data_IF_237399452341
#
_entry.id   IF_237399452341
#
_cell.length_a   1.000
_cell.length_b   1.000
_cell.length_c   1.000
_cell.angle_alpha   90.00
_cell.angle_beta   90.00
_cell.angle_gamma   90.00
#
_symmetry.space_group_name_H-M   'P 1'
#
loop_
_entity.id
_entity.type
_entity.pdbx_description
1 polymer ?
#
# COMPACT_ATOMS: atom_id res chain seq x y z
N UNK A 1 2.12 48.13 -36.61
CA UNK A 1 1.47 48.23 -35.07
C UNK A 1 1.22 46.53 -34.74
N UNK A 2 1.02 45.72 -35.97
CA UNK A 2 0.36 44.57 -35.80
C UNK A 2 1.29 43.37 -35.70
N UNK A 3 2.72 43.67 -36.30
CA UNK A 3 3.75 42.65 -36.62
C UNK A 3 4.92 43.15 -35.11
N UNK A 4 4.33 43.98 -34.45
CA UNK A 4 5.21 43.78 -33.33
C UNK A 4 5.07 43.24 -32.28
N UNK A 5 3.70 42.79 -32.22
CA UNK A 5 2.77 41.96 -31.21
C UNK A 5 3.25 40.25 -31.66
N UNK A 6 3.54 40.07 -33.05
CA UNK A 6 3.80 38.46 -33.56
C UNK A 6 5.39 38.60 -32.73
N UNK A 7 6.46 39.53 -32.96
CA UNK A 7 7.95 39.36 -32.50
C UNK A 7 7.83 39.18 -31.15
N UNK A 8 7.12 39.72 -30.08
CA UNK A 8 6.91 39.81 -28.40
C UNK A 8 6.22 38.47 -28.22
N UNK A 9 5.66 38.16 -28.98
CA UNK A 9 4.80 36.63 -28.85
C UNK A 9 5.66 35.79 -28.99
N UNK A 10 6.51 35.49 -30.12
CA UNK A 10 7.18 35.08 -30.81
C UNK A 10 8.26 34.43 -29.56
N UNK A 11 8.82 35.85 -28.91
CA UNK A 11 9.61 35.25 -27.84
C UNK A 11 9.64 34.90 -26.80
N UNK A 12 7.99 35.26 -26.38
CA UNK A 12 7.31 34.81 -25.01
C UNK A 12 7.45 32.93 -25.27
N UNK A 13 6.97 32.46 -26.28
CA UNK A 13 6.66 31.77 -26.54
C UNK A 13 8.15 30.55 -26.41
N UNK A 14 9.02 30.84 -27.13
CA UNK A 14 10.44 30.66 -27.61
C UNK A 14 10.69 30.82 -25.97
N UNK A 15 11.08 31.38 -25.38
CA UNK A 15 11.23 31.40 -23.66
C UNK A 15 10.87 30.48 -23.25
N UNK A 16 9.26 30.44 -22.97
CA UNK A 16 8.72 29.05 -22.30
C UNK A 16 9.10 27.90 -23.12
N UNK A 17 9.46 27.81 -24.24
CA UNK A 17 9.77 25.84 -24.75
C UNK A 17 11.16 25.87 -24.28
N UNK A 18 11.92 26.92 -24.04
CA UNK A 18 13.31 26.77 -23.80
C UNK A 18 13.41 26.95 -22.41
N UNK A 19 12.74 26.80 -21.26
CA UNK A 19 12.01 27.05 -19.90
C UNK A 19 12.06 25.60 -19.55
N UNK A 20 10.93 24.99 -20.82
CA UNK A 20 10.78 23.54 -20.81
C UNK A 20 11.29 22.31 -21.56
N UNK A 21 12.13 22.66 -22.12
CA UNK A 21 13.18 21.88 -22.42
C UNK A 21 14.79 21.87 -22.00
N UNK A 22 14.77 22.94 -21.23
CA UNK A 22 15.94 23.53 -19.65
C UNK A 22 15.24 23.39 -18.85
N UNK A 23 14.67 23.23 -18.50
CA UNK A 23 13.77 23.05 -17.09
C UNK A 23 15.28 21.94 -16.52
N UNK A 24 14.92 22.28 -15.16
CA UNK A 24 15.98 21.33 -14.28
C UNK A 24 15.33 19.86 -14.04
N UNK A 25 15.70 19.08 -15.22
CA UNK A 25 14.75 17.76 -14.61
C UNK A 25 15.87 17.79 -13.26
N UNK A 26 14.26 17.59 -12.29
CA UNK A 26 14.49 17.24 -10.87
C UNK A 26 14.99 16.03 -10.66
N UNK A 27 16.34 15.72 -10.65
CA UNK A 27 17.08 14.17 -11.26
C UNK A 27 16.47 13.94 -9.89
N UNK A 28 15.33 13.24 -9.61
CA UNK A 28 15.05 12.71 -8.41
C UNK A 28 16.07 11.75 -7.93
N UNK A 29 16.53 12.67 -6.71
CA UNK A 29 17.73 12.06 -6.26
C UNK A 29 17.59 11.18 -5.45
N UNK A 30 18.06 9.41 -6.34
CA UNK A 30 17.66 8.07 -5.44
C UNK A 30 18.53 7.76 -4.62
N UNK A 31 17.92 8.66 -3.28
CA UNK A 31 18.22 8.40 -1.94
C UNK A 31 17.69 7.11 -1.47
N UNK A 32 17.15 5.96 -2.49
CA UNK A 32 17.25 4.90 -2.13
C UNK A 32 18.43 4.19 -3.35
N UNK A 33 19.06 3.19 -3.11
CA UNK A 33 19.79 2.68 -3.88
C UNK A 33 18.69 1.83 -4.92
N UNK A 34 18.64 1.31 -6.25
CA UNK A 34 17.87 0.82 -7.03
C UNK A 34 17.96 -0.28 -6.46
N UNK A 35 16.72 -0.10 -5.63
CA UNK A 35 16.75 -1.32 -4.73
C UNK A 35 17.01 -2.62 -5.42
N UNK A 36 18.22 -3.12 -5.23
CA UNK A 36 19.08 -3.80 -5.94
C UNK A 36 18.24 -5.36 -5.68
N UNK A 37 17.71 -5.87 -6.40
CA UNK A 37 16.70 -6.62 -6.13
C UNK A 37 16.69 -8.09 -4.64
N UNK A 38 16.47 -7.44 -3.92
CA UNK A 38 16.67 -7.66 -2.76
C UNK A 38 15.38 -8.77 -2.41
N UNK A 39 15.38 -9.47 -3.30
CA UNK A 39 14.11 -10.39 -2.80
C UNK A 39 13.24 -10.52 -3.64
N UNK A 40 13.63 -10.05 -5.08
CA UNK A 40 12.33 -10.44 -5.76
C UNK A 40 12.60 -12.23 -6.27
N UNK A 41 12.21 -13.18 -5.26
CA UNK A 41 12.65 -14.55 -5.81
C UNK A 41 11.42 -14.36 -6.96
N UNK A 42 11.75 -15.38 -8.02
CA UNK A 42 10.47 -15.35 -8.88
C UNK A 42 9.21 -15.84 -8.39
N UNK A 43 8.34 -15.09 -8.91
CA UNK A 43 6.68 -15.64 -8.51
C UNK A 43 6.57 -16.83 -9.34
N UNK A 44 7.18 -17.10 -10.20
CA UNK A 44 6.60 -18.79 -10.66
C UNK A 44 7.31 -19.79 -9.48
N UNK A 45 8.61 -19.53 -8.99
CA UNK A 45 9.34 -20.30 -7.93
C UNK A 45 8.48 -20.47 -6.40
N UNK A 46 7.82 -18.66 -5.95
CA UNK A 46 7.32 -19.29 -5.09
C UNK A 46 5.63 -19.79 -5.15
N UNK A 47 5.15 -20.05 -6.95
CA UNK A 47 3.70 -21.00 -6.73
C UNK A 47 4.17 -21.88 -6.55
N UNK A 48 5.19 -22.80 -7.21
CA UNK A 48 5.96 -24.01 -7.47
C UNK A 48 6.57 -24.91 -5.85
N UNK A 49 6.77 -23.84 -5.14
CA UNK A 49 6.82 -23.91 -3.55
C UNK A 49 5.48 -24.26 -2.78
N UNK A 50 5.07 -23.06 -2.93
CA UNK A 50 3.40 -23.28 -2.44
C UNK A 50 2.51 -24.58 -2.93
N UNK A 51 3.09 -25.09 -4.38
CA UNK A 51 2.00 -26.16 -4.85
C UNK A 51 2.52 -27.20 -4.45
N UNK A 52 4.08 -27.23 -4.02
CA UNK A 52 4.67 -28.85 -3.84
C UNK A 52 4.30 -28.83 -2.07
N UNK A 53 4.48 -27.52 -1.18
CA UNK A 53 4.23 -27.82 -0.06
C UNK A 53 3.41 -26.68 0.85
N UNK A 54 2.05 -26.09 1.15
CA UNK A 54 1.48 -24.89 1.13
C UNK A 54 1.74 -24.94 2.86
N UNK A 55 3.19 -24.72 3.48
CA UNK A 55 3.78 -24.20 4.60
C UNK A 55 2.93 -22.69 4.88
N UNK A 56 3.07 -22.33 6.43
CA UNK A 56 2.65 -21.09 6.66
C UNK A 56 3.75 -20.04 5.96
N UNK A 57 4.71 -20.28 5.81
CA UNK A 57 5.92 -19.72 5.31
C UNK A 57 5.68 -19.49 3.81
N UNK A 58 5.63 -20.40 2.97
CA UNK A 58 5.38 -20.81 1.39
C UNK A 58 4.02 -19.59 1.10
N UNK A 59 2.91 -20.05 1.61
CA UNK A 59 1.78 -19.04 1.69
C UNK A 59 1.55 -17.62 2.50
N UNK A 60 2.39 -17.34 3.09
CA UNK A 60 2.67 -15.76 3.16
C UNK A 60 3.57 -15.06 2.45
N UNK A 61 4.43 -16.05 2.06
CA UNK A 61 5.65 -15.30 1.14
C UNK A 61 4.99 -15.09 -0.48
N UNK A 62 3.73 -15.97 -0.84
CA UNK A 62 3.35 -16.15 -2.36
C UNK A 62 2.35 -15.13 -1.96
N UNK A 63 1.35 -14.94 -0.93
CA UNK A 63 0.27 -13.69 -0.92
C UNK A 63 1.19 -12.21 -0.85
N UNK A 64 2.21 -12.23 0.05
CA UNK A 64 2.99 -11.38 -0.09
C UNK A 64 3.89 -10.59 -1.27
N UNK A 65 3.89 -11.69 -2.49
CA UNK A 65 4.30 -11.61 -3.62
C UNK A 65 3.41 -10.79 -4.69
N UNK A 66 1.88 -11.91 -4.19
CA UNK A 66 0.75 -11.62 -5.42
C UNK A 66 0.50 -9.51 -4.88
N UNK A 67 0.30 -9.22 -3.79
CA UNK A 67 0.18 -7.71 -3.36
C UNK A 67 1.17 -6.99 -3.86
N UNK A 68 2.35 -7.25 -4.05
CA UNK A 68 3.68 -6.72 -4.56
C UNK A 68 3.47 -6.47 -6.14
N UNK A 69 2.78 -7.19 -7.27
CA UNK A 69 2.37 -7.50 -8.46
C UNK A 69 1.11 -6.88 -8.53
N UNK A 70 0.56 -6.70 -7.64
CA UNK A 70 -0.71 -5.69 -7.66
C UNK A 70 -2.00 -6.61 -8.04
N UNK A 71 -1.92 -7.99 -7.58
CA UNK A 71 -2.76 -8.86 -7.92
C UNK A 71 -3.54 -9.69 -5.90
N UNK A 72 -4.51 -8.46 -5.79
CA UNK A 72 -4.89 -8.75 -4.60
C UNK A 72 -6.20 -9.98 -4.49
N UNK A 73 -6.66 -10.13 -5.81
CA UNK A 73 -7.33 -11.73 -6.03
C UNK A 73 -6.81 -12.15 -5.62
N UNK A 74 -5.77 -13.23 -6.57
CA UNK A 74 -4.93 -14.11 -6.37
C UNK A 74 -4.29 -14.58 -4.56
N UNK A 75 -3.75 -13.12 -3.60
CA UNK A 75 -3.68 -13.30 -2.52
C UNK A 75 -4.66 -13.77 -1.67
N UNK A 76 -5.90 -12.96 -1.55
CA UNK A 76 -6.98 -13.78 -1.10
C UNK A 76 -6.62 -15.26 -1.27
N UNK A 77 -6.97 -15.64 -2.53
CA UNK A 77 -7.22 -17.07 -2.78
C UNK A 77 -6.23 -17.79 -2.05
N UNK A 78 -5.00 -17.72 -2.15
CA UNK A 78 -3.84 -18.19 -1.48
C UNK A 78 -4.01 -18.37 0.15
N UNK A 79 -4.43 -17.56 0.83
CA UNK A 79 -4.54 -16.84 1.60
C UNK A 79 -6.09 -17.98 2.61
N UNK A 80 -6.80 -17.58 1.62
CA UNK A 80 -8.57 -18.45 2.01
C UNK A 80 -8.65 -20.19 1.89
N UNK A 81 -7.38 -20.56 0.78
CA UNK A 81 -7.28 -21.54 1.06
C UNK A 81 -6.71 -22.68 1.60
N UNK A 82 -5.18 -21.92 2.41
CA UNK A 82 -4.50 -21.80 3.54
C UNK A 82 -5.25 -22.54 4.85
N UNK A 83 -5.04 -23.68 5.21
CA UNK A 83 -5.35 -24.74 6.67
C UNK A 83 -5.52 -23.14 7.95
N UNK A 84 -6.47 -23.12 8.61
CA UNK A 84 -7.08 -22.63 9.79
C UNK A 84 -5.73 -21.87 10.52
N UNK A 85 -5.12 -23.27 10.36
CA UNK A 85 -4.08 -23.11 11.81
C UNK A 85 -2.56 -21.67 11.03
N UNK A 86 -2.73 -21.79 9.71
CA UNK A 86 -2.31 -20.69 8.89
C UNK A 86 -2.75 -19.11 9.11
N UNK A 87 -3.96 -19.37 8.60
CA UNK A 87 -4.85 -17.97 8.52
C UNK A 87 -4.84 -17.42 10.22
N UNK A 88 -5.17 -18.04 10.88
CA UNK A 88 -4.74 -17.63 12.31
C UNK A 88 -3.60 -16.84 12.64
N UNK A 89 -2.83 -16.94 11.80
CA UNK A 89 -1.27 -16.58 11.80
C UNK A 89 -1.60 -14.80 11.88
N UNK A 90 -0.72 -14.08 12.38
CA UNK A 90 -0.76 -12.64 12.26
C UNK A 90 -0.44 -11.97 10.92
N UNK A 91 0.20 -12.37 10.42
CA UNK A 91 1.07 -12.56 9.67
C UNK A 91 -0.22 -12.79 8.18
N UNK A 92 -0.55 -13.94 8.07
CA UNK A 92 -1.60 -14.14 7.49
C UNK A 92 -2.95 -13.12 7.45
N UNK A 93 -2.92 -12.93 8.67
CA UNK A 93 -4.10 -12.04 8.66
C UNK A 93 -3.43 -10.28 8.32
N UNK A 94 -2.74 -10.22 8.45
CA UNK A 94 -2.31 -8.85 7.79
C UNK A 94 -2.13 -9.17 6.71
N UNK A 95 -1.81 -9.58 5.69
CA UNK A 95 -1.91 -9.76 4.26
C UNK A 95 -3.21 -9.45 3.79
N UNK A 96 -4.32 -10.85 4.52
CA UNK A 96 -5.32 -10.85 4.42
C UNK A 96 -5.92 -9.71 4.20
N UNK A 97 -6.12 -8.73 4.98
CA UNK A 97 -6.59 -7.57 5.46
C UNK A 97 -5.84 -6.15 4.14
N UNK A 98 -5.02 -6.19 3.79
CA UNK A 98 -4.07 -5.71 2.84
C UNK A 98 -4.79 -6.10 1.37
N UNK A 99 -5.30 -7.52 1.27
CA UNK A 99 -5.97 -8.29 0.18
C UNK A 99 -7.10 -7.81 0.30
N UNK A 100 -7.89 -7.59 0.80
CA UNK A 100 -9.30 -7.40 0.98
C UNK A 100 -9.75 -5.39 0.59
N UNK A 101 -8.83 -4.86 1.70
CA UNK A 101 -8.86 -3.42 1.19
C UNK A 101 -8.64 -2.92 -0.23
N UNK A 102 -7.47 -4.22 -0.86
CA UNK A 102 -7.51 -3.64 -2.39
C UNK A 102 -8.59 -4.25 -3.17
N UNK A 103 -9.55 -5.17 -2.68
CA UNK A 103 -10.48 -5.28 -3.39
C UNK A 103 -11.91 -4.89 -3.33
N UNK A 104 -11.43 -3.37 -2.50
CA UNK A 104 -12.82 -2.97 -1.92
C UNK A 104 -13.78 -3.66 -0.57
N UNK A 105 -13.54 -4.00 -0.10
CA UNK A 105 -14.12 -4.85 0.92
C UNK A 105 -13.34 -4.18 2.36
N UNK A 106 -13.51 -3.02 2.90
CA UNK A 106 -12.56 -2.43 3.90
C UNK A 106 -13.48 -3.12 5.22
N UNK A 107 -14.23 -3.07 4.85
CA UNK A 107 -15.37 -3.78 6.46
C UNK A 107 -14.62 -4.84 6.85
N UNK A 108 -14.38 -5.88 6.17
CA UNK A 108 -13.79 -7.21 6.35
C UNK A 108 -12.38 -7.09 6.00
N UNK A 109 -11.77 -6.21 5.78
CA UNK A 109 -10.42 -5.80 5.29
C UNK A 109 -9.85 -5.26 7.22
N UNK A 110 -11.03 -4.46 7.74
CA UNK A 110 -10.84 -3.78 9.35
C UNK A 110 -10.93 -4.96 10.17
N UNK A 111 -11.70 -6.19 10.34
CA UNK A 111 -11.42 -7.18 10.72
C UNK A 111 -10.72 -8.24 10.56
N UNK A 112 -10.14 -8.24 9.52
CA UNK A 112 -8.93 -8.93 9.21
C UNK A 112 -7.61 -8.06 10.00
N UNK A 113 -7.79 -6.97 10.27
CA UNK A 113 -6.67 -6.06 10.97
C UNK A 113 -6.75 -5.88 12.29
N UNK A 114 -8.12 -6.25 12.72
CA UNK A 114 -8.18 -5.74 14.00
C UNK A 114 -8.14 -7.35 14.65
N UNK A 115 -8.08 -8.50 14.33
CA UNK A 115 -7.54 -9.47 14.29
C UNK A 115 -6.19 -10.09 14.39
N UNK A 116 -5.19 -9.60 13.70
CA UNK A 116 -4.06 -9.35 13.32
C UNK A 116 -3.21 -8.48 14.50
N UNK A 117 -3.93 -7.31 14.86
CA UNK A 117 -3.58 -6.48 15.90
C UNK A 117 -3.69 -6.96 17.00
N UNK A 118 -4.55 -7.68 17.61
CA UNK A 118 -5.45 -8.57 19.13
C UNK A 118 -3.90 -9.47 19.25
N UNK A 119 -4.06 -10.14 18.00
CA UNK A 119 -2.80 -11.12 18.12
C UNK A 119 -1.63 -10.98 18.59
N UNK A 120 -0.75 -9.69 17.66
CA UNK A 120 0.10 -9.02 18.03
C UNK A 120 0.21 -8.61 19.65
N UNK A 121 -1.15 -7.46 19.98
CA UNK A 121 -0.74 -7.16 21.61
C UNK A 121 -0.20 -8.03 22.54
N UNK A 122 -1.07 -9.46 22.03
CA UNK A 122 -0.34 -10.73 23.64
C UNK A 122 1.12 -10.83 23.55
N UNK A 123 1.74 -10.43 22.36
CA UNK A 123 3.43 -10.51 22.23
C UNK A 123 3.79 -11.73 21.60
N UNK A 124 3.17 -12.32 20.34
CA UNK A 124 3.59 -13.13 19.76
C UNK A 124 4.17 -12.85 18.55
N UNK A 125 4.44 -11.29 18.51
CA UNK A 125 5.05 -10.81 17.07
C UNK A 125 5.96 -10.02 17.40
N UNK A 126 6.78 -10.44 15.84
CA UNK A 126 8.09 -9.19 15.72
C UNK A 126 7.33 -7.79 15.73
N UNK A 127 8.41 -6.76 16.80
CA UNK A 127 7.75 -5.54 16.31
C UNK A 127 7.67 -4.71 15.39
N UNK A 128 8.07 -4.91 14.77
CA UNK A 128 7.70 -4.77 13.09
C UNK A 128 6.37 -4.83 12.63
N UNK A 129 5.77 -6.62 12.74
CA UNK A 129 5.01 -6.74 12.46
C UNK A 129 3.75 -6.41 13.21
N UNK A 130 3.77 -5.67 14.75
CA UNK A 130 3.00 -5.45 15.42
C UNK A 130 2.92 -3.67 15.12
N UNK A 131 3.57 -3.05 15.00
CA UNK A 131 3.89 -1.36 14.57
C UNK A 131 3.12 -1.27 12.98
N UNK A 132 3.48 -2.47 11.91
CA UNK A 132 2.65 -2.77 10.83
C UNK A 132 0.63 -2.64 10.97
N UNK A 133 0.30 -3.72 12.03
CA UNK A 133 -0.84 -4.17 12.07
C UNK A 133 -1.60 -3.10 12.83
N UNK A 134 -0.87 -2.24 13.66
CA UNK A 134 -1.39 -1.29 14.29
C UNK A 134 -1.66 -0.25 13.64
N UNK A 135 -0.85 0.78 12.62
CA UNK A 135 -1.03 1.27 11.73
C UNK A 135 -1.74 1.30 10.62
N UNK A 136 -1.85 -0.32 10.33
CA UNK A 136 -2.99 -0.36 9.56
C UNK A 136 -4.45 -0.56 9.56
N UNK A 137 -4.84 -1.00 11.10
CA UNK A 137 -6.44 -0.90 11.93
C UNK A 137 -6.12 0.46 11.81
N UNK A 138 -5.72 1.70 12.38
CA UNK A 138 -5.64 2.74 12.40
C UNK A 138 -6.06 3.39 11.13
N UNK A 139 -5.77 3.10 10.16
CA UNK A 139 -6.32 3.65 8.84
C UNK A 139 -6.97 2.71 8.37
N UNK A 140 -7.48 1.63 8.54
CA UNK A 140 -8.99 1.35 8.36
C UNK A 140 -10.06 1.68 8.79
N UNK A 141 -9.57 1.70 10.09
CA UNK A 141 -10.86 2.35 11.30
C UNK A 141 -11.54 3.67 10.71
N UNK A 142 -10.12 4.88 10.07
CA UNK A 142 -10.70 6.04 9.32
C UNK A 142 -11.70 5.85 8.11
N UNK A 143 -11.26 5.09 7.47
CA UNK A 143 -11.61 4.75 6.26
C UNK A 143 -13.10 3.86 6.34
N UNK A 144 -13.28 3.18 7.46
CA UNK A 144 -14.50 2.61 7.91
C UNK A 144 -15.72 3.79 8.09
N UNK A 145 -14.95 4.84 9.27
CA UNK A 145 -15.89 5.26 9.54
C UNK A 145 -16.54 6.50 8.81
N UNK A 146 -15.17 6.52 7.91
CA UNK A 146 -15.91 7.72 6.56
C UNK A 146 -16.76 7.02 6.06
N UNK A 147 -17.35 5.98 5.65
CA UNK A 147 -18.22 5.25 4.99
C UNK A 147 -17.78 4.71 3.63
N UNK A 148 -16.49 4.65 3.60
CA UNK A 148 -15.91 4.29 2.14
C UNK A 148 -15.42 2.76 2.49
N UNK A 149 -16.15 2.00 1.19
CA UNK A 149 -16.60 0.72 1.12
C UNK A 149 -15.17 0.56 0.24
N UNK A 150 -15.30 0.78 -0.96
CA UNK A 150 -14.32 0.89 -2.24
C UNK A 150 -13.09 1.78 -2.22
N UNK A 151 -12.09 1.26 -1.90
CA UNK A 151 -11.09 2.88 -2.03
C UNK A 151 -10.53 3.28 -3.14
N UNK A 152 -11.30 2.10 -4.08
CA UNK A 152 -10.68 2.30 -6.03
C UNK A 152 -11.67 3.32 -6.11
N UNK A 153 -12.98 3.09 -5.72
CA UNK A 153 -14.02 3.90 -6.43
C UNK A 153 -14.11 5.65 -5.86
N UNK A 154 -13.28 5.75 -4.98
CA UNK A 154 -13.35 6.95 -4.35
C UNK A 154 -11.64 7.21 -3.77
N UNK A 155 -10.91 7.18 -4.34
CA UNK A 155 -9.62 7.73 -3.87
C UNK A 155 -9.30 8.77 -3.21
N UNK A 156 -10.44 9.59 -3.03
CA UNK A 156 -10.29 11.02 -2.53
C UNK A 156 -10.71 11.17 -1.31
N UNK A 157 -11.58 10.35 -1.31
CA UNK A 157 -11.96 9.93 0.36
C UNK A 157 -11.13 9.38 1.23
N UNK A 158 -10.07 8.33 0.68
CA UNK A 158 -9.68 7.23 1.05
C UNK A 158 -8.51 8.82 1.67
N UNK A 159 -7.91 9.25 0.38
CA UNK A 159 -7.18 10.57 1.41
C UNK A 159 -7.23 11.44 2.71
N UNK A 160 -8.71 11.62 2.13
CA UNK A 160 -9.47 12.89 3.16
C UNK A 160 -9.76 12.12 4.73
N UNK A 161 -10.10 10.96 4.99
CA UNK A 161 -10.15 9.98 6.01
C UNK A 161 -8.38 9.81 6.37
N UNK A 162 -7.57 9.40 5.74
CA UNK A 162 -6.23 9.75 6.01
C UNK A 162 -5.64 10.79 6.86
N UNK A 163 -5.90 11.81 5.82
CA UNK A 163 -5.72 13.34 6.94
C UNK A 163 -6.52 13.63 8.02
N UNK A 164 -7.24 13.39 8.01
CA UNK A 164 -8.27 13.51 9.66
C UNK A 164 -7.55 12.94 10.69
N UNK A 165 -7.10 11.02 10.53
CA UNK A 165 -6.61 10.59 11.00
C UNK A 165 -5.12 11.15 11.59
N UNK A 166 -4.39 11.49 10.63
CA UNK A 166 -2.82 11.66 10.93
C UNK A 166 -3.41 13.40 11.49
N UNK A 167 -3.91 14.24 11.38
CA UNK A 167 -4.34 15.65 12.20
C UNK A 167 -4.49 14.93 13.57
N UNK A 168 -5.41 14.40 13.75
CA UNK A 168 -5.91 13.81 15.12
C UNK A 168 -4.25 13.56 16.35
N UNK A 169 -3.60 12.78 15.70
CA UNK A 169 -2.27 12.54 16.08
C UNK A 169 -1.48 13.35 16.49
N UNK A 170 -1.30 14.70 15.47
CA UNK A 170 -0.69 15.88 15.95
C UNK A 170 -1.11 16.94 17.09
N UNK A 171 -2.16 16.68 17.45
CA UNK A 171 -3.02 17.45 18.63
C UNK A 171 -2.63 16.36 19.99
N UNK A 172 -2.53 15.12 19.59
CA UNK A 172 -2.10 14.59 21.36
C UNK A 172 -0.95 14.87 21.29
N UNK A 173 -0.09 14.51 20.78
CA UNK A 173 1.76 14.79 21.00
C UNK A 173 2.12 16.44 21.49
N UNK A 174 1.15 17.29 21.78
CA UNK A 174 1.38 18.79 21.87
C UNK A 174 0.75 19.10 23.02
N UNK A 175 1.21 18.07 24.31
CA UNK A 175 0.67 18.07 26.22
C UNK A 175 1.68 17.95 26.63
#
# INVERSE_FOLDING_TARGET
MRAWLFVVNGMVLAGIALAVGVGPSLRASRLLPPRAAAGHEDLAALEARYAADPTPANVTALAAAYLEHGQPGLASSALDAAPHEVRALPEAAHLSARALFRRGRAREALAAAEQASATCSSGACPAWLAAKTARQRALLEQIVAAGVEDPQADPAAVLAAYERGASEVRLVALR
#
